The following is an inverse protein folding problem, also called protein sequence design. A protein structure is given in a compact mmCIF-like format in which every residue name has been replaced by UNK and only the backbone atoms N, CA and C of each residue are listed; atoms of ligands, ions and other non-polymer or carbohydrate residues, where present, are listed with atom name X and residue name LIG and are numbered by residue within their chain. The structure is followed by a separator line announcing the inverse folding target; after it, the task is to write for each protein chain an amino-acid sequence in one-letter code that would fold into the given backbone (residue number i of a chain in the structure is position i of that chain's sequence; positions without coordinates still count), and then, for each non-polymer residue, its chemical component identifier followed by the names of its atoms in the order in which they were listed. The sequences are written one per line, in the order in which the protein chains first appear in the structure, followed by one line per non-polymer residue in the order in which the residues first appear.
data_IF_816241690052
#
_entry.id   IF_816241690052
#
_cell.length_a   1.000
_cell.length_b   1.000
_cell.length_c   1.000
_cell.angle_alpha   90.00
_cell.angle_beta   90.00
_cell.angle_gamma   90.00
#
_symmetry.space_group_name_H-M   'P 1'
#
loop_
_entity.id
_entity.type
_entity.pdbx_description
1 polymer ?
#
# COMPACT_ATOMS: atom_id res chain seq x y z
N UNK A 1 8.56 21.81 3.82
CA UNK A 1 9.53 21.07 1.89
C UNK A 1 11.07 21.70 1.93
N UNK A 2 11.27 20.72 1.96
CA UNK A 2 13.14 21.55 1.72
C UNK A 2 13.47 21.86 0.18
N UNK A 3 14.16 22.57 -0.22
CA UNK A 3 14.73 22.67 -1.46
C UNK A 3 15.67 21.62 -1.78
N UNK A 4 14.95 20.91 -3.37
CA UNK A 4 16.05 19.82 -3.22
C UNK A 4 16.69 19.60 -5.10
N UNK A 5 16.70 21.04 -5.46
CA UNK A 5 17.12 21.30 -6.67
C UNK A 5 18.94 20.88 -6.60
N UNK A 6 19.42 20.75 -6.22
CA UNK A 6 20.73 20.93 -6.10
C UNK A 6 21.37 19.57 -6.17
N UNK A 7 20.16 18.45 -5.70
CA UNK A 7 19.96 17.13 -6.04
C UNK A 7 20.14 16.50 -7.25
N UNK A 8 20.96 15.63 -7.56
CA UNK A 8 20.90 14.85 -8.85
C UNK A 8 19.92 13.53 -8.86
N UNK A 9 19.12 13.38 -10.17
CA UNK A 9 18.16 12.62 -10.15
C UNK A 9 18.77 10.94 -9.93
N UNK A 10 18.47 10.05 -9.64
CA UNK A 10 18.96 8.71 -9.82
C UNK A 10 17.47 7.90 -9.68
N UNK A 11 17.65 6.52 -9.56
CA UNK A 11 16.77 5.42 -9.26
C UNK A 11 16.26 5.91 -8.07
N UNK A 12 15.52 5.60 -7.23
CA UNK A 12 15.22 5.69 -5.72
C UNK A 12 14.03 4.63 -5.55
N UNK A 13 14.47 3.96 -4.77
CA UNK A 13 13.35 2.26 -4.27
C UNK A 13 13.20 2.27 -2.71
N UNK A 14 12.00 2.27 -2.38
CA UNK A 14 11.78 1.63 -1.29
C UNK A 14 10.79 0.81 -1.04
N UNK A 15 10.74 -0.09 0.39
CA UNK A 15 9.90 -0.73 0.24
C UNK A 15 9.42 -1.13 1.83
N UNK A 16 7.77 -1.40 2.37
CA UNK A 16 7.34 -0.82 3.20
C UNK A 16 6.44 -1.88 3.55
N UNK A 17 6.35 -2.23 4.83
CA UNK A 17 5.45 -3.84 5.39
C UNK A 17 4.50 -3.43 6.20
N UNK A 18 3.58 -4.06 6.50
CA UNK A 18 2.56 -3.90 7.63
C UNK A 18 1.92 -5.14 7.81
N UNK A 19 1.53 -5.49 8.81
CA UNK A 19 0.67 -6.41 10.03
C UNK A 19 -0.61 -5.89 9.90
N UNK A 20 -1.96 -6.60 9.99
CA UNK A 20 -3.43 -6.50 9.87
C UNK A 20 -3.56 -8.06 10.53
N UNK A 21 -4.00 -7.63 11.97
CA UNK A 21 -4.41 -9.08 12.90
C UNK A 21 -5.82 -9.04 13.08
N UNK A 22 -6.72 -10.09 12.37
CA UNK A 22 -7.88 -9.93 12.70
C UNK A 22 -8.05 -10.64 13.91
N UNK A 23 -9.44 -10.67 14.66
CA UNK A 23 -9.90 -11.09 16.20
C UNK A 23 -10.14 -12.74 15.72
N UNK A 24 -10.63 -13.00 14.58
CA UNK A 24 -10.79 -14.70 14.44
C UNK A 24 -10.79 -15.26 13.13
N UNK A 25 -9.97 -16.44 12.90
CA UNK A 25 -9.38 -17.21 11.96
C UNK A 25 -10.51 -17.77 10.67
N UNK A 26 -11.81 -17.56 10.84
CA UNK A 26 -12.84 -17.39 9.93
C UNK A 26 -13.05 -16.46 8.90
N UNK A 27 -12.42 -15.24 9.37
CA UNK A 27 -12.33 -14.10 8.80
C UNK A 27 -11.10 -14.03 7.61
N UNK A 28 -10.04 -14.38 7.74
CA UNK A 28 -9.22 -15.37 6.94
C UNK A 28 -9.60 -16.18 5.88
N UNK A 29 -10.31 -17.28 6.33
CA UNK A 29 -11.07 -18.52 5.59
C UNK A 29 -11.72 -17.46 4.45
N UNK A 30 -12.70 -16.49 4.85
CA UNK A 30 -13.51 -15.94 4.29
C UNK A 30 -13.27 -15.06 2.91
N UNK A 31 -12.03 -14.39 3.73
CA UNK A 31 -11.38 -13.78 2.61
C UNK A 31 -10.67 -14.47 1.19
N UNK A 32 -10.22 -15.57 2.08
CA UNK A 32 -9.48 -16.70 0.78
C UNK A 32 -10.17 -17.26 0.06
N UNK A 33 -11.56 -17.16 0.30
CA UNK A 33 -12.72 -18.27 0.03
C UNK A 33 -13.40 -17.07 -0.55
N UNK A 34 -13.31 -15.41 -0.63
CA UNK A 34 -14.02 -14.50 -1.43
C UNK A 34 -15.37 -14.23 -1.08
N UNK A 35 -15.56 -14.81 0.31
CA UNK A 35 -16.90 -14.67 0.37
C UNK A 35 -17.61 -13.72 1.00
N UNK A 36 -16.59 -12.81 1.47
CA UNK A 36 -17.13 -11.10 2.07
C UNK A 36 -17.94 -10.56 1.39
N UNK A 37 -18.84 -10.07 2.19
CA UNK A 37 -19.86 -9.39 1.40
C UNK A 37 -19.68 -7.84 0.41
N UNK A 38 -18.57 -7.36 0.51
CA UNK A 38 -18.28 -6.32 0.61
C UNK A 38 -16.79 -6.14 -0.98
N UNK A 39 -16.77 -7.82 -1.12
CA UNK A 39 -16.05 -8.09 -2.49
C UNK A 39 -15.16 -8.31 -2.15
N UNK A 40 -14.01 -9.03 -3.46
CA UNK A 40 -12.39 -9.16 -2.78
C UNK A 40 -11.51 -8.14 -2.34
N UNK A 41 -11.21 -8.95 -0.96
CA UNK A 41 -10.65 -7.53 0.30
C UNK A 41 -8.96 -7.62 -0.37
N UNK A 42 -8.50 -8.58 -1.36
CA UNK A 42 -6.97 -8.43 -1.63
C UNK A 42 -6.72 -7.40 -2.83
N UNK A 43 -7.93 -7.69 -3.82
CA UNK A 43 -8.18 -6.20 -5.13
C UNK A 43 -8.12 -5.00 -4.75
N UNK A 44 -9.25 -4.88 -3.35
CA UNK A 44 -9.70 -3.43 -3.23
C UNK A 44 -8.50 -2.79 -2.49
N UNK A 45 -7.66 -3.61 -1.46
CA UNK A 45 -7.00 -3.34 -1.05
C UNK A 45 -5.06 -3.01 -1.66
N UNK A 46 -5.02 -3.54 -2.79
CA UNK A 46 -4.45 -3.11 -3.69
C UNK A 46 -4.75 -1.89 -4.78
N UNK A 47 -5.77 -1.53 -4.77
CA UNK A 47 -6.33 -0.42 -5.57
C UNK A 47 -6.27 0.82 -4.78
N UNK A 48 -6.65 0.40 -3.61
CA UNK A 48 -6.33 1.69 -2.48
C UNK A 48 -5.10 2.11 -1.99
N UNK A 49 -3.88 1.32 -1.65
CA UNK A 49 -2.82 1.38 -1.63
C UNK A 49 -2.22 1.72 -3.10
N UNK A 50 -2.35 1.62 -4.25
CA UNK A 50 -1.40 2.25 -5.73
C UNK A 50 -2.67 3.53 -5.58
N UNK A 51 -3.46 3.51 -4.78
CA UNK A 51 -4.58 5.57 -5.25
C UNK A 51 -3.54 6.18 -3.67
N UNK A 52 -3.17 5.56 -2.37
CA UNK A 52 -2.73 5.90 -1.65
C UNK A 52 -0.68 6.46 -1.97
N UNK A 53 -0.28 5.43 -2.73
CA UNK A 53 0.75 6.70 -3.22
C UNK A 53 1.21 7.12 -3.64
N UNK A 54 0.37 7.66 -4.87
CA UNK A 54 0.27 8.68 -5.49
C UNK A 54 -0.54 9.97 -4.83
N UNK A 55 -0.78 9.89 -3.88
CA UNK A 55 -1.67 10.68 -2.77
C UNK A 55 -0.89 11.12 -1.84
N UNK A 56 0.10 10.63 -1.43
CA UNK A 56 1.03 10.72 -0.68
C UNK A 56 1.46 12.38 -0.23
N UNK A 57 1.98 12.97 -1.22
CA UNK A 57 2.09 14.86 -1.16
C UNK A 57 1.15 15.16 -0.68
N UNK A 58 -0.38 14.63 -1.02
CA UNK A 58 -1.90 15.72 -0.56
C UNK A 58 -1.88 15.50 0.89
N UNK A 59 -1.33 14.22 1.34
CA UNK A 59 -1.67 13.39 2.69
C UNK A 59 -0.75 14.13 3.52
N UNK A 60 0.40 14.12 3.28
CA UNK A 60 1.73 14.55 4.12
C UNK A 60 2.35 15.39 3.96
N UNK A 61 2.21 17.17 5.41
CA UNK A 61 2.62 18.34 4.57
C UNK A 61 3.70 17.98 4.10
N UNK A 62 4.97 17.82 4.36
CA UNK A 62 6.12 18.33 3.89
C UNK A 62 7.04 17.43 2.58
N UNK A 63 5.98 16.42 2.18
CA UNK A 63 6.03 15.40 1.27
C UNK A 63 6.01 16.47 -0.02
N UNK A 64 7.34 15.96 -1.11
CA UNK A 64 7.17 16.47 -2.37
C UNK A 64 6.56 15.45 -3.23
N UNK A 65 5.94 15.83 -4.13
CA UNK A 65 5.17 15.25 -5.26
C UNK A 65 6.11 14.89 -5.97
N UNK A 66 6.20 13.67 -6.18
CA UNK A 66 7.53 12.48 -7.17
C UNK A 66 6.50 12.10 -7.81
N UNK A 67 7.08 11.51 -9.66
CA UNK A 67 6.73 10.85 -10.14
C UNK A 67 6.53 9.72 -10.21
N UNK A 68 5.68 9.08 -9.11
CA UNK A 68 5.98 7.32 -9.25
C UNK A 68 6.01 6.75 -10.48
N UNK A 69 7.06 6.04 -10.83
CA UNK A 69 7.29 5.03 -11.89
C UNK A 69 6.54 3.68 -11.60
N UNK A 70 6.60 3.20 -10.66
CA UNK A 70 6.24 2.18 -10.23
C UNK A 70 6.02 1.86 -8.75
N UNK A 71 4.69 1.28 -8.65
CA UNK A 71 4.09 0.62 -7.60
C UNK A 71 3.71 -0.91 -7.57
N UNK A 72 4.44 -1.53 -6.68
CA UNK A 72 3.36 -3.11 -6.44
C UNK A 72 3.35 -3.00 -5.12
N UNK A 73 2.25 -4.05 -4.49
CA UNK A 73 1.22 -4.55 -3.15
C UNK A 73 1.52 -6.17 -3.04
N UNK A 74 2.10 -6.39 -2.61
CA UNK A 74 2.17 -8.56 -1.99
C UNK A 74 1.53 -8.63 -0.91
N UNK A 75 0.93 -9.66 -0.44
CA UNK A 75 0.10 -10.14 0.44
C UNK A 75 0.40 -11.50 0.96
N UNK A 76 0.53 -11.70 2.42
CA UNK A 76 1.24 -13.27 2.83
C UNK A 76 -0.24 -13.01 3.95
N UNK A 77 -0.55 -14.35 4.25
CA UNK A 77 -1.44 -14.63 5.34
C UNK A 77 -0.54 -15.48 6.04
N UNK A 78 -0.33 -15.37 7.66
CA UNK A 78 0.20 -15.54 8.08
C UNK A 78 -0.58 -16.59 9.77
N UNK A 79 -0.54 -17.64 9.59
CA UNK A 79 -0.79 -18.29 11.26
C UNK A 79 -2.55 -19.06 10.88
N UNK A 80 -2.05 -20.00 10.16
CA UNK A 80 -3.37 -20.58 9.79
C UNK A 80 -3.83 -22.19 10.83
#
# INVERSE_FOLDING_TARGET
MVNITHKSSTLRIAIATATVSVSKPETIEAILQRKIPKGDVFEFARAAGLLGVKKTSDLIPDCHPLPIEYTAISYEVEGL
#
